data_IF_635573308960
#
_entry.id   IF_635573308960
#
_cell.length_a   1.000
_cell.length_b   1.000
_cell.length_c   1.000
_cell.angle_alpha   90.00
_cell.angle_beta   90.00
_cell.angle_gamma   90.00
#
_symmetry.space_group_name_H-M   'P 1'
#
loop_
_entity.id
_entity.type
_entity.pdbx_description
1 polymer ?
#
# COMPACT_ATOMS: atom_id res chain seq x y z
N UNK A 1 -2.60 24.31 -6.51
CA UNK A 1 -3.07 22.84 -7.09
C UNK A 1 -2.22 22.41 -8.02
N UNK A 2 -1.79 21.51 -7.53
CA UNK A 2 -0.70 20.43 -7.98
C UNK A 2 -0.85 19.19 -7.17
N UNK A 3 -1.80 18.71 -6.72
CA UNK A 3 -1.94 17.47 -6.45
C UNK A 3 -2.87 16.70 -7.60
N UNK A 4 -3.52 17.18 -8.45
CA UNK A 4 -4.54 16.22 -9.80
C UNK A 4 -3.37 15.77 -10.43
N UNK A 5 -2.49 16.13 -10.96
CA UNK A 5 -2.11 15.77 -12.20
C UNK A 5 -0.84 14.69 -12.10
N UNK A 6 -0.19 14.68 -10.69
CA UNK A 6 1.26 13.93 -10.20
C UNK A 6 0.51 12.86 -9.65
N UNK A 7 -1.15 12.30 -9.28
CA UNK A 7 -1.67 11.09 -9.15
C UNK A 7 -2.11 10.64 -10.42
N UNK A 8 -2.51 11.79 -11.33
CA UNK A 8 -2.98 10.31 -13.09
C UNK A 8 -1.48 10.22 -13.58
N UNK A 9 -0.33 11.40 -13.45
CA UNK A 9 0.25 11.06 -14.06
C UNK A 9 1.53 9.25 -13.55
N UNK A 10 0.79 9.02 -12.65
CA UNK A 10 1.56 7.57 -11.67
C UNK A 10 0.40 6.43 -12.54
N UNK A 11 -0.84 6.80 -12.52
CA UNK A 11 -1.54 5.24 -12.57
C UNK A 11 -1.33 5.40 -14.39
N UNK A 12 -1.36 6.18 -14.76
CA UNK A 12 -0.87 6.11 -16.32
C UNK A 12 0.67 5.11 -16.21
N UNK A 13 1.44 5.13 -15.36
CA UNK A 13 2.34 4.11 -15.69
C UNK A 13 2.04 2.60 -14.85
N UNK A 14 1.24 2.88 -14.00
CA UNK A 14 0.89 1.49 -13.40
C UNK A 14 0.00 0.45 -14.89
N UNK A 15 0.37 -0.98 -14.09
CA UNK A 15 -0.14 -2.47 -14.59
C UNK A 15 -1.76 -2.71 -14.06
N UNK A 16 -2.54 -2.95 -14.78
CA UNK A 16 -3.66 -3.70 -14.16
C UNK A 16 -3.48 -4.91 -12.83
N UNK A 17 -3.08 -4.64 -11.34
CA UNK A 17 -3.15 -5.31 -10.12
C UNK A 17 -2.09 -4.32 -9.72
N UNK A 18 -1.65 -3.33 -9.87
CA UNK A 18 -0.51 -2.68 -9.39
C UNK A 18 -1.15 -1.54 -8.30
N UNK A 19 -0.40 -1.19 -7.40
CA UNK A 19 -0.96 -0.48 -6.18
C UNK A 19 0.20 0.51 -6.02
N UNK A 20 -0.14 2.07 -5.62
CA UNK A 20 0.58 3.06 -5.60
C UNK A 20 -0.07 4.01 -4.03
N UNK A 21 0.75 4.57 -3.76
CA UNK A 21 0.35 5.02 -2.37
C UNK A 21 0.69 6.38 -2.41
N UNK A 22 0.44 7.65 -2.01
CA UNK A 22 0.42 9.03 -2.26
C UNK A 22 -0.10 9.87 -1.14
N UNK A 23 0.84 10.73 -0.72
CA UNK A 23 -0.24 12.40 0.05
C UNK A 23 -0.94 12.88 -1.02
N UNK A 24 -2.27 13.15 -0.51
CA UNK A 24 -3.29 13.88 -1.46
C UNK A 24 -2.95 15.23 -1.32
N UNK A 25 -1.52 15.57 -0.94
CA UNK A 25 -1.98 17.67 -0.22
C UNK A 25 -0.05 17.75 0.06
N UNK A 26 -0.74 18.76 1.26
CA UNK A 26 0.53 18.95 2.20
C UNK A 26 0.73 18.31 3.06
N UNK A 27 1.28 18.52 4.37
CA UNK A 27 2.12 17.66 5.68
C UNK A 27 0.86 17.57 6.43
N UNK A 28 -0.43 17.68 6.33
CA UNK A 28 -1.39 16.82 6.88
C UNK A 28 -2.52 16.42 6.38
N UNK A 29 -1.65 15.83 4.92
CA UNK A 29 -2.46 15.70 4.00
C UNK A 29 -2.66 13.98 4.19
N UNK A 30 -4.02 13.22 4.46
CA UNK A 30 -4.25 11.65 3.97
C UNK A 30 -3.64 11.28 3.38
N UNK A 31 -3.05 9.89 3.25
CA UNK A 31 -2.45 8.87 2.56
C UNK A 31 -4.10 8.34 1.47
N UNK A 32 -3.81 8.37 0.72
CA UNK A 32 -4.66 7.62 -0.61
C UNK A 32 -3.95 6.66 -1.17
N UNK A 33 -4.79 5.94 -1.73
CA UNK A 33 -4.31 4.62 -2.49
C UNK A 33 -4.62 4.69 -3.49
N UNK A 34 -3.71 4.54 -4.86
CA UNK A 34 -4.29 4.65 -6.20
C UNK A 34 -4.25 2.67 -6.51
N UNK A 35 -5.13 2.43 -7.59
CA UNK A 35 -5.16 0.72 -7.65
C UNK A 35 -5.03 0.97 -9.64
N UNK A 36 -4.48 0.51 -10.17
CA UNK A 36 -4.96 0.58 -11.54
C UNK A 36 -5.64 -1.01 -11.61
N UNK A 37 -6.69 -1.12 -12.19
CA UNK A 37 -7.58 -2.34 -12.63
C UNK A 37 -8.40 -2.22 -13.75
N UNK A 38 -8.25 -3.52 -14.51
CA UNK A 38 -9.69 -3.55 -15.85
C UNK A 38 -11.00 -3.34 -15.16
N UNK A 39 -11.44 -2.21 -15.98
CA UNK A 39 -12.88 -1.86 -15.58
C UNK A 39 -13.73 -3.07 -15.57
N UNK A 40 -13.52 -4.22 -16.23
CA UNK A 40 -14.48 -5.35 -16.38
C UNK A 40 -14.26 -6.13 -15.02
N UNK A 41 -13.39 -5.71 -14.09
CA UNK A 41 -12.83 -5.94 -12.45
C UNK A 41 -14.09 -5.33 -11.69
N UNK A 42 -13.30 -3.71 -11.66
CA UNK A 42 -13.84 -3.32 -10.72
C UNK A 42 -15.75 -2.95 -10.90
N UNK A 43 -16.28 -3.90 -12.02
CA UNK A 43 -17.66 -3.74 -11.96
C UNK A 43 -18.32 -5.12 -10.91
N UNK A 44 -16.97 -5.57 -11.05
CA UNK A 44 -17.57 -7.69 -10.60
C UNK A 44 -17.33 -6.99 -9.09
N UNK A 45 -16.79 -6.52 -8.44
CA UNK A 45 -16.64 -6.24 -7.14
C UNK A 45 -17.46 -5.59 -6.77
N UNK A 46 -18.95 -4.98 -7.12
CA UNK A 46 -20.46 -5.10 -6.69
C UNK A 46 -20.36 -3.74 -5.06
N UNK A 47 -21.40 -4.48 -4.48
CA UNK A 47 -21.05 -3.51 -2.90
C UNK A 47 -20.51 -4.62 -1.98
N UNK A 48 -19.12 -4.20 -1.99
CA UNK A 48 -18.14 -4.89 -1.14
C UNK A 48 -17.37 -4.12 -0.29
N UNK A 49 -17.09 -5.11 1.02
CA UNK A 49 -16.08 -4.38 2.05
C UNK A 49 -14.95 -4.75 1.26
N UNK A 50 -13.53 -3.45 2.06
CA UNK A 50 -12.56 -4.18 2.02
C UNK A 50 -12.08 -4.87 3.48
N UNK A 51 -10.99 -5.80 3.19
CA UNK A 51 -10.45 -6.73 4.16
C UNK A 51 -9.04 -5.71 3.94
N UNK A 52 -8.57 -5.15 5.21
CA UNK A 52 -7.15 -4.84 5.20
C UNK A 52 -5.94 -5.81 6.07
N UNK A 53 -4.94 -5.96 5.84
CA UNK A 53 -4.04 -6.77 6.37
C UNK A 53 -2.66 -5.72 6.54
N UNK A 54 -1.75 -5.39 7.45
CA UNK A 54 -0.71 -4.80 7.51
C UNK A 54 0.48 -5.50 8.34
N UNK A 55 1.92 -5.27 7.94
CA UNK A 55 2.57 -6.57 8.83
C UNK A 55 4.03 -5.65 8.62
N UNK A 56 5.33 -6.13 9.22
CA UNK A 56 7.12 -5.77 8.56
C UNK A 56 7.37 -7.05 8.39
N UNK A 57 8.49 -6.69 7.68
CA UNK A 57 9.43 -7.17 7.40
C UNK A 57 10.98 -7.07 7.42
N UNK A 58 11.57 -7.89 7.77
CA UNK A 58 12.96 -7.57 8.02
C UNK A 58 13.77 -7.87 7.14
N UNK A 59 14.91 -7.61 6.53
CA UNK A 59 15.94 -7.79 5.49
C UNK A 59 17.27 -7.40 5.88
N UNK A 60 17.98 -7.62 6.82
CA UNK A 60 18.77 -7.31 7.96
C UNK A 60 19.51 -6.26 8.62
N UNK A 61 19.12 -5.20 7.82
CA UNK A 61 19.19 -3.57 8.51
C UNK A 61 18.05 -3.09 8.22
N UNK A 62 17.20 -3.60 6.84
CA UNK A 62 16.52 -3.00 6.68
C UNK A 62 15.12 -3.32 7.39
N UNK A 63 14.46 -2.54 7.44
CA UNK A 63 12.65 -3.05 7.71
C UNK A 63 11.28 -1.97 6.83
N UNK A 64 10.60 -3.05 6.17
CA UNK A 64 9.88 -2.64 5.41
C UNK A 64 8.57 -3.00 5.66
N UNK A 65 7.46 -2.23 5.84
CA UNK A 65 6.48 -2.35 6.02
C UNK A 65 5.50 -2.57 5.07
N UNK A 66 4.40 -3.96 5.36
CA UNK A 66 3.52 -4.25 4.00
C UNK A 66 2.15 -4.11 4.31
N UNK A 67 1.10 -3.98 3.24
CA UNK A 67 -0.09 -3.56 3.08
C UNK A 67 -0.38 -4.15 1.76
N UNK A 68 -1.81 -4.90 2.45
CA UNK A 68 -2.43 -5.91 1.54
C UNK A 68 -4.13 -5.64 1.56
N UNK A 69 -4.72 -5.20 1.11
CA UNK A 69 -6.15 -5.25 0.60
C UNK A 69 -6.91 -6.24 -0.27
N UNK A 70 -7.85 -6.84 0.42
CA UNK A 70 -8.89 -7.82 -0.32
C UNK A 70 -10.25 -7.21 -0.67
N UNK A 71 -10.40 -7.81 -1.80
CA UNK A 71 -11.76 -6.73 -2.29
C UNK A 71 -12.62 -8.21 -3.36
N UNK A 72 -13.68 -7.70 -2.90
CA UNK A 72 -14.88 -8.89 -3.99
C UNK A 72 -15.04 -10.34 -2.98
N UNK A 73 -16.66 -10.59 -3.03
CA UNK A 73 -17.19 -11.74 -2.06
C UNK A 73 -17.36 -12.61 -2.94
N UNK A 74 -17.57 -13.14 -4.66
CA UNK A 74 -17.75 -14.06 -5.23
C UNK A 74 -15.93 -14.46 -5.49
N UNK A 75 -15.12 -13.52 -6.44
CA UNK A 75 -13.79 -13.97 -6.91
C UNK A 75 -13.03 -12.56 -5.91
N UNK A 76 -12.32 -13.05 -4.82
CA UNK A 76 -11.57 -12.20 -4.11
C UNK A 76 -10.38 -11.82 -4.68
N UNK A 77 -10.15 -10.66 -5.01
CA UNK A 77 -9.08 -9.85 -5.43
C UNK A 77 -8.31 -9.36 -4.48
N UNK A 78 -6.36 -9.79 -4.55
CA UNK A 78 -5.27 -8.74 -3.53
C UNK A 78 -4.55 -7.93 -4.28
N UNK A 79 -4.65 -6.85 -3.52
CA UNK A 79 -3.98 -5.67 -4.16
C UNK A 79 -2.75 -5.52 -2.94
N UNK A 80 -1.42 -5.72 -2.85
CA UNK A 80 -0.71 -5.23 -2.22
C UNK A 80 0.47 -4.28 -2.48
N UNK A 81 0.95 -3.79 -1.56
CA UNK A 81 2.35 -3.13 -1.26
C UNK A 81 3.85 -3.26 -0.36
N UNK A 82 4.40 -2.88 -1.05
CA UNK A 82 5.11 -2.15 0.19
C UNK A 82 6.01 -1.09 0.30
N UNK A 83 6.05 -0.39 1.42
CA UNK A 83 6.31 0.90 1.77
C UNK A 83 7.68 0.96 1.89
N UNK A 84 8.09 2.30 1.48
CA UNK A 84 9.61 2.81 1.54
C UNK A 84 9.67 3.73 2.38
N UNK A 85 9.50 3.71 3.53
CA UNK A 85 9.67 5.05 4.34
C UNK A 85 10.88 5.93 4.15
N UNK A 86 12.14 5.55 3.71
CA UNK A 86 13.31 6.13 2.99
C UNK A 86 12.81 6.99 1.99
N UNK A 87 11.80 6.83 1.52
CA UNK A 87 11.25 7.83 -0.05
C UNK A 87 11.05 9.20 0.50
N UNK A 88 11.30 9.92 -0.69
CA UNK A 88 10.91 11.38 -0.28
C UNK A 88 9.50 11.46 0.87
N UNK A 89 8.36 11.14 0.38
CA UNK A 89 7.19 10.81 1.15
C UNK A 89 6.80 10.00 1.61
N UNK A 90 8.11 9.50 1.73
CA UNK A 90 8.07 8.14 3.30
C UNK A 90 7.46 8.37 4.58
N UNK A 91 7.66 9.27 5.40
CA UNK A 91 7.69 9.28 6.46
C UNK A 91 6.01 9.78 7.12
N UNK A 92 6.33 11.25 5.84
CA UNK A 92 4.58 11.89 5.28
C UNK A 92 3.61 10.61 5.21
N UNK A 93 3.40 9.52 4.49
CA UNK A 93 2.48 8.46 4.23
C UNK A 93 2.63 7.59 5.89
N UNK A 94 3.95 7.69 5.89
CA UNK A 94 3.52 6.66 7.65
C UNK A 94 2.91 7.45 9.00
N UNK A 95 3.31 8.92 8.97
CA UNK A 95 2.25 9.94 9.84
C UNK A 95 0.99 10.19 9.28
N UNK A 96 0.48 10.01 8.23
CA UNK A 96 -0.90 9.81 7.64
C UNK A 96 -1.31 8.59 7.85
N UNK A 97 -0.92 7.50 7.24
CA UNK A 97 -1.54 6.14 7.81
C UNK A 97 -1.50 5.71 9.18
N UNK A 98 -0.86 6.31 10.08
CA UNK A 98 -0.55 6.46 11.23
C UNK A 98 -1.66 7.25 12.59
N UNK A 99 -2.39 8.06 11.56
CA UNK A 99 -3.43 8.83 12.10
C UNK A 99 -4.86 9.06 11.81
N UNK A 100 -4.93 8.65 10.17
CA UNK A 100 -6.38 8.46 9.53
C UNK A 100 -6.81 7.40 9.90
N UNK A 101 -8.36 7.38 10.35
CA UNK A 101 -9.19 6.06 10.13
C UNK A 101 -9.83 5.62 9.70
N UNK A 102 -9.59 5.75 8.44
CA UNK A 102 -10.17 5.24 7.01
C UNK A 102 -8.97 5.17 5.75
N UNK A 103 -8.54 4.37 4.84
CA UNK A 103 -7.99 3.89 4.06
C UNK A 103 -8.75 4.56 2.67
N UNK A 104 -8.42 5.62 1.93
CA UNK A 104 -9.54 5.66 0.67
C UNK A 104 -8.80 5.00 -0.71
N UNK A 105 -9.50 4.15 -1.21
CA UNK A 105 -8.94 3.22 -2.36
C UNK A 105 -9.08 3.80 -3.74
N UNK A 106 -8.70 4.41 -4.56
CA UNK A 106 -8.94 4.60 -5.89
C UNK A 106 -8.92 3.94 -6.93
N UNK A 107 -9.76 3.01 -7.30
CA UNK A 107 -9.42 2.31 -8.47
C UNK A 107 -9.64 3.13 -9.68
N UNK A 108 -8.42 3.00 -10.24
CA UNK A 108 -8.28 3.42 -11.92
C UNK A 108 -8.93 2.48 -12.84
N UNK A 109 -9.55 2.77 -14.07
CA UNK A 109 -9.94 1.58 -14.82
C UNK A 109 -9.32 2.03 -16.78
N UNK A 110 -9.75 1.36 -17.45
CA UNK A 110 -8.93 1.36 -18.89
C UNK A 110 -8.58 2.63 -19.42
N UNK A 111 -9.58 3.61 -19.14
CA UNK A 111 -9.63 5.02 -19.46
C UNK A 111 -8.43 5.46 -18.83
N UNK A 112 -7.72 5.50 -17.61
CA UNK A 112 -7.05 6.18 -16.72
C UNK A 112 -7.67 6.79 -15.71
N UNK A 113 -9.33 6.70 -16.18
CA UNK A 113 -10.17 7.74 -15.16
C UNK A 113 -10.32 6.81 -13.97
N UNK A 114 -10.80 7.73 -12.50
CA UNK A 114 -11.10 6.96 -11.53
C UNK A 114 -12.57 6.43 -11.74
N UNK A 115 -12.74 4.97 -11.57
CA UNK A 115 -13.98 4.07 -12.13
C UNK A 115 -14.34 4.15 -10.51
N UNK A 116 -14.06 4.17 -10.08
CA UNK A 116 -14.80 3.72 -8.32
C UNK A 116 -13.99 4.29 -7.00
N UNK A 117 -14.04 4.26 -6.12
CA UNK A 117 -13.80 4.29 -4.35
C UNK A 117 -14.55 3.38 -3.58
N UNK A 118 -13.45 2.88 -2.87
CA UNK A 118 -13.69 1.95 -1.64
C UNK A 118 -13.15 2.62 -0.56
N UNK A 119 -14.02 2.85 0.52
CA UNK A 119 -13.20 3.10 1.83
C UNK A 119 -13.16 2.20 3.23
N UNK A 120 -11.59 1.36 3.44
CA UNK A 120 -11.71 0.75 4.67
C UNK A 120 -11.78 1.42 5.86
N UNK A 121 -11.87 0.66 6.77
CA UNK A 121 -12.11 1.14 7.76
C UNK A 121 -10.01 0.88 8.25
N UNK A 122 -9.29 1.68 9.25
CA UNK A 122 -8.04 1.38 9.55
C UNK A 122 -7.46 0.72 10.71
N UNK A 123 -7.10 -0.35 10.58
CA UNK A 123 -7.25 -1.23 11.79
C UNK A 123 -5.68 -0.57 12.65
N UNK A 124 -4.66 -0.29 11.74
CA UNK A 124 -2.96 0.10 11.96
C UNK A 124 -2.56 1.18 12.15
N UNK A 125 -3.20 2.03 13.00
CA UNK A 125 -2.50 3.23 13.30
C UNK A 125 -1.73 3.54 13.83
N UNK A 126 -1.66 1.92 15.05
CA UNK A 126 -0.93 2.04 16.17
C UNK A 126 0.91 1.50 15.31
N UNK A 127 0.25 0.49 14.29
CA UNK A 127 1.18 -0.40 13.86
C UNK A 127 2.26 0.81 13.18
N UNK A 128 1.62 1.40 12.17
CA UNK A 128 2.39 2.27 11.16
C UNK A 128 3.35 3.29 11.73
N UNK A 129 2.68 3.87 13.09
CA UNK A 129 3.18 4.62 14.21
C UNK A 129 4.39 3.98 14.91
N UNK A 130 4.79 2.76 15.32
CA UNK A 130 5.30 1.95 16.14
C UNK A 130 6.06 1.06 14.83
N UNK A 131 6.01 0.62 13.93
CA UNK A 131 7.29 0.34 12.37
C UNK A 131 7.96 1.79 12.18
N UNK A 132 7.28 3.25 11.86
CA UNK A 132 8.21 4.39 12.01
C UNK A 132 9.33 4.81 13.02
N UNK A 133 8.63 4.08 14.24
CA UNK A 133 10.00 4.81 15.32
C UNK A 133 10.87 3.29 15.23
N UNK A 134 10.36 2.75 14.80
CA UNK A 134 11.69 1.44 14.85
C UNK A 134 12.45 1.20 13.97
N UNK A 135 12.19 1.79 12.51
CA UNK A 135 12.96 2.38 11.40
C UNK A 135 13.83 3.30 11.80
N UNK A 136 13.53 4.42 12.56
CA UNK A 136 13.99 5.58 12.87
C UNK A 136 15.09 4.87 13.53
N UNK A 137 15.22 3.76 14.94
CA UNK A 137 16.50 3.20 15.82
C UNK A 137 17.53 2.65 14.86
N UNK A 138 17.05 1.81 13.69
CA UNK A 138 17.67 1.42 12.26
C UNK A 138 18.88 2.29 12.06
N UNK A 139 20.22 1.84 11.65
CA UNK A 139 20.75 2.47 10.49
C UNK A 139 20.09 3.32 9.27
N UNK A 140 20.28 4.15 8.34
CA UNK A 140 19.78 4.85 7.33
C UNK A 140 20.13 3.98 6.35
N UNK A 141 19.07 3.22 5.76
CA UNK A 141 19.21 3.29 4.13
C UNK A 141 18.55 3.63 3.42
N UNK A 142 18.91 3.32 1.68
CA UNK A 142 18.75 4.33 0.71
C UNK A 142 17.57 3.67 -0.13
N UNK A 143 16.95 3.98 -1.04
CA UNK A 143 15.98 3.27 -2.20
C UNK A 143 17.05 2.24 -2.89
N UNK A 144 18.38 1.87 -2.86
CA UNK A 144 18.61 0.25 -3.62
C UNK A 144 18.83 -0.23 -2.64
N UNK A 145 18.67 -0.32 -1.06
CA UNK A 145 18.77 -1.14 0.15
C UNK A 145 16.89 -1.50 -0.13
N UNK A 146 15.86 -0.75 -0.27
CA UNK A 146 14.55 -1.11 -0.20
C UNK A 146 14.40 -1.83 -1.31
N UNK A 147 15.37 -1.62 -2.80
CA UNK A 147 15.00 -2.14 -4.05
C UNK A 147 15.39 -3.96 -3.77
N UNK A 148 16.99 -4.11 -3.22
CA UNK A 148 17.00 -5.37 -2.76
C UNK A 148 16.06 -6.22 -1.68
N UNK A 149 15.76 -5.63 -0.64
CA UNK A 149 15.02 -5.73 0.63
C UNK A 149 13.51 -6.24 0.01
N UNK A 150 12.84 -5.35 -0.86
CA UNK A 150 11.88 -6.03 -1.66
C UNK A 150 12.00 -6.95 -2.59
N UNK A 151 13.37 -7.05 -3.33
CA UNK A 151 12.85 -8.44 -4.21
C UNK A 151 13.67 -9.80 -3.59
N UNK A 152 13.96 -9.41 -2.61
CA UNK A 152 13.73 -10.73 -1.33
C UNK A 152 12.48 -11.12 -1.03
N UNK A 153 11.85 -9.91 -0.40
CA UNK A 153 10.60 -10.43 0.36
C UNK A 153 9.53 -11.10 -1.40
N UNK A 154 9.74 -10.21 -2.62
CA UNK A 154 9.01 -10.46 -3.46
C UNK A 154 9.15 -11.78 -3.96
N UNK A 155 10.59 -12.33 -3.94
CA UNK A 155 11.11 -14.07 -4.02
C UNK A 155 10.57 -14.82 -3.26
N UNK A 156 9.76 -14.53 -2.31
CA UNK A 156 9.29 -15.26 -1.40
C UNK A 156 7.75 -15.30 -1.48
N UNK A 157 6.79 -14.21 -1.38
CA UNK A 157 5.78 -13.13 -2.17
C UNK A 157 5.62 -13.52 -3.19
N UNK A 158 5.99 -13.85 -4.43
CA UNK A 158 5.77 -13.40 -5.49
C UNK A 158 4.36 -12.84 -6.25
N UNK A 159 3.36 -13.21 -5.69
CA UNK A 159 2.39 -12.61 -5.91
C UNK A 159 1.91 -11.16 -4.78
N UNK A 160 0.84 -10.72 -5.18
CA UNK A 160 -0.04 -9.66 -3.90
C UNK A 160 -0.63 -11.12 -2.96
N UNK A 161 -1.42 -12.11 -3.67
CA UNK A 161 -1.89 -13.06 -2.51
C UNK A 161 -1.12 -13.73 -1.61
N UNK A 162 -0.11 -14.26 -1.84
CA UNK A 162 1.12 -14.35 -1.20
C UNK A 162 1.51 -13.68 -0.02
N UNK A 163 1.69 -12.56 -0.30
CA UNK A 163 1.42 -11.18 0.69
C UNK A 163 0.62 -11.35 1.75
N UNK A 164 -0.48 -11.57 1.68
CA UNK A 164 -1.89 -11.38 2.18
C UNK A 164 -1.71 -12.67 3.47
N UNK A 165 -1.62 -13.62 2.53
CA UNK A 165 -1.36 -14.93 3.45
C UNK A 165 -0.37 -14.68 4.67
N UNK A 166 1.20 -14.41 3.95
CA UNK A 166 1.93 -14.15 4.93
C UNK A 166 1.65 -12.85 5.81
N UNK A 167 0.83 -11.90 5.87
CA UNK A 167 0.05 -11.11 6.51
C UNK A 167 -1.16 -11.76 7.48
N UNK A 168 -1.19 -12.31 7.26
CA UNK A 168 -2.48 -12.89 7.56
C UNK A 168 -1.93 -13.82 9.11
N UNK A 169 -1.06 -15.03 8.87
CA UNK A 169 -0.46 -15.77 9.88
C UNK A 169 0.36 -15.52 11.13
N UNK A 170 0.16 -14.10 11.40
CA UNK A 170 1.13 -13.59 11.92
C UNK A 170 2.12 -13.51 11.84
N UNK A 171 2.86 -12.18 10.74
CA UNK A 171 4.53 -12.04 10.87
C UNK A 171 5.27 -11.85 11.96
N UNK A 172 5.59 -13.04 12.91
CA UNK A 172 6.98 -12.50 13.37
C UNK A 172 7.35 -13.97 12.70
N UNK A 173 8.34 -13.79 11.63
CA UNK A 173 9.85 -14.05 11.52
C UNK A 173 10.59 -14.08 11.28
N UNK A 174 11.49 -13.80 12.48
CA UNK A 174 12.89 -14.02 13.13
C UNK A 174 13.70 -13.67 11.83
#
# INVERSE_FOLDING_TARGET
MKGASDGEDRVAAMMPGDVAVFRAGGPEADAVFLIRERSAVIKYFGETGVAVRAGRFTCGAVELAALAFRLGHAVPMVYALLLDYCAEDGPGIFAALGRQEYLPLYFHGDNGRRDRTFIAANPYPAFFRETADSIQLLPPWKGEDFRTAAAVIRSRCPGPGDLWAALGEGAAQE
#
